data_IF_046847955857
#
_entry.id   IF_046847955857
#
_cell.length_a   1.000
_cell.length_b   1.000
_cell.length_c   1.000
_cell.angle_alpha   90.00
_cell.angle_beta   90.00
_cell.angle_gamma   90.00
#
_symmetry.space_group_name_H-M   'P 1'
#
loop_
_entity.id
_entity.type
_entity.pdbx_description
1 polymer ?
#
# COMPACT_ATOMS: atom_id res chain seq x y z
N UNK A 1 -3.17 -2.83 8.90
CA UNK A 1 -1.96 -3.34 9.38
C UNK A 1 -0.87 -3.59 7.85
N UNK A 2 0.19 -3.61 7.87
CA UNK A 2 1.24 -3.36 6.80
C UNK A 2 2.05 -4.67 6.57
N UNK A 3 2.00 -5.74 5.41
CA UNK A 3 2.71 -7.03 5.42
C UNK A 3 3.77 -6.51 4.33
N UNK A 4 5.21 -6.58 4.81
CA UNK A 4 7.17 -6.21 4.33
C UNK A 4 6.94 -7.20 3.62
N UNK A 5 7.56 -7.74 2.24
CA UNK A 5 8.83 -9.32 2.20
C UNK A 5 9.86 -8.79 1.61
N UNK A 6 10.18 -7.78 1.87
CA UNK A 6 11.49 -7.37 1.27
C UNK A 6 11.18 -6.71 -0.30
N UNK A 7 10.30 -7.14 -1.17
CA UNK A 7 10.31 -6.78 -2.22
C UNK A 7 9.29 -5.92 -2.55
N UNK A 8 7.81 -5.72 -1.34
CA UNK A 8 6.50 -5.43 -2.04
C UNK A 8 6.15 -5.19 -0.41
N UNK A 9 5.02 -4.38 -0.30
CA UNK A 9 4.40 -3.90 1.12
C UNK A 9 2.92 -3.43 0.34
N UNK A 10 2.03 -4.03 1.44
CA UNK A 10 0.47 -4.41 1.54
C UNK A 10 -0.13 -3.42 2.24
N UNK A 11 -0.81 -2.67 2.36
CA UNK A 11 -1.61 -1.52 2.85
C UNK A 11 -3.14 -1.37 3.26
N UNK A 12 -3.97 -2.66 4.01
CA UNK A 12 -5.18 -2.46 4.17
C UNK A 12 -5.76 -1.32 4.11
N UNK A 13 -6.89 -1.16 3.60
CA UNK A 13 -7.79 0.55 3.90
C UNK A 13 -9.08 -0.09 4.02
N UNK A 14 -10.18 0.76 4.42
CA UNK A 14 -11.77 0.55 4.30
C UNK A 14 -11.98 1.30 2.99
N UNK A 15 -12.91 0.23 2.29
CA UNK A 15 -13.68 0.41 1.13
C UNK A 15 -14.68 2.12 1.46
N UNK A 16 -14.69 2.37 2.52
CA UNK A 16 -15.90 3.73 2.60
C UNK A 16 -14.85 4.87 2.94
N UNK A 17 -13.52 4.83 2.38
CA UNK A 17 -12.26 5.68 2.75
C UNK A 17 -12.72 6.64 1.66
N UNK A 18 -12.41 7.66 1.78
CA UNK A 18 -11.81 9.08 0.59
C UNK A 18 -11.08 7.84 -0.36
N UNK A 19 -11.37 7.90 -1.42
CA UNK A 19 -10.59 7.55 -2.48
C UNK A 19 -9.21 7.96 -2.74
N UNK A 20 -9.25 9.26 -3.25
CA UNK A 20 -8.34 10.06 -3.20
C UNK A 20 -7.35 10.26 -1.93
N UNK A 21 -7.63 10.40 -1.16
CA UNK A 21 -7.28 10.60 0.20
C UNK A 21 -6.42 9.54 0.40
N UNK A 22 -7.02 8.05 -0.07
CA UNK A 22 -6.63 6.52 0.44
C UNK A 22 -5.05 6.80 -0.39
N UNK A 23 -5.28 6.78 -2.01
CA UNK A 23 -4.21 6.74 -2.52
C UNK A 23 -3.46 7.68 -1.97
N UNK A 24 -3.58 9.14 -1.53
CA UNK A 24 -2.18 9.75 -1.40
C UNK A 24 -1.37 8.98 -0.16
N UNK A 25 -2.36 8.99 0.77
CA UNK A 25 -1.89 8.09 2.23
C UNK A 25 -0.98 6.48 1.88
N UNK A 26 -1.68 6.04 1.22
CA UNK A 26 -1.11 4.76 0.79
C UNK A 26 0.39 4.59 0.27
N UNK A 27 0.43 5.73 -0.92
CA UNK A 27 1.24 5.95 -1.12
C UNK A 27 2.67 6.39 -0.40
N UNK A 28 2.23 7.31 0.10
CA UNK A 28 3.17 8.21 1.02
C UNK A 28 3.41 7.32 2.03
N UNK A 29 3.16 6.19 2.67
CA UNK A 29 3.02 5.24 3.79
C UNK A 29 4.11 4.04 2.93
N UNK A 30 3.57 3.82 1.85
CA UNK A 30 4.11 2.99 0.66
C UNK A 30 5.99 3.51 1.06
N UNK A 31 6.08 4.25 0.56
CA UNK A 31 7.32 5.34 0.24
C UNK A 31 8.09 5.49 1.44
N UNK A 32 7.60 5.35 2.61
CA UNK A 32 8.18 5.47 4.34
C UNK A 32 9.00 4.14 4.26
N UNK A 33 8.12 2.98 4.33
CA UNK A 33 7.93 1.41 4.51
C UNK A 33 9.35 1.20 3.13
N UNK A 34 9.26 1.23 2.17
CA UNK A 34 10.20 1.03 1.08
C UNK A 34 11.35 1.37 1.21
N UNK A 35 11.94 3.01 1.61
CA UNK A 35 12.54 3.66 2.05
C UNK A 35 13.65 3.46 2.95
N UNK A 36 13.24 2.32 4.47
CA UNK A 36 13.85 1.60 5.21
C UNK A 36 14.49 0.60 4.87
N UNK A 37 13.86 -0.02 3.67
CA UNK A 37 14.05 -1.37 3.27
C UNK A 37 15.08 -1.28 2.41
N UNK A 38 16.25 -0.24 2.40
CA UNK A 38 16.80 0.03 0.83
C UNK A 38 16.50 0.37 -0.56
N UNK A 39 15.26 0.27 -0.62
CA UNK A 39 14.27 0.60 -1.63
C UNK A 39 14.14 1.94 -2.11
N UNK A 40 14.02 2.80 -2.83
CA UNK A 40 13.84 4.46 -2.80
C UNK A 40 12.51 5.02 -3.70
N UNK A 41 11.94 3.62 -3.65
CA UNK A 41 10.49 4.14 -4.95
C UNK A 41 9.32 2.78 -4.22
N UNK A 42 8.26 2.66 -3.50
CA UNK A 42 7.57 2.46 -3.69
C UNK A 42 6.22 2.62 -5.12
N UNK A 43 6.18 1.33 -6.07
CA UNK A 43 5.26 1.57 -7.06
C UNK A 43 3.86 1.09 -7.23
N UNK A 44 2.87 1.88 -7.25
CA UNK A 44 1.61 0.78 -7.42
C UNK A 44 1.62 -0.16 -7.83
N UNK A 45 1.10 -1.35 -7.43
CA UNK A 45 0.83 -2.90 -8.65
C UNK A 45 -0.52 -2.76 -8.75
N UNK A 46 -1.68 -3.26 -7.41
CA UNK A 46 -2.56 -3.60 -7.56
C UNK A 46 -3.73 -2.79 -6.76
N UNK A 47 -4.78 -3.33 -6.33
CA UNK A 47 -5.78 -3.07 -5.25
C UNK A 47 -6.57 -4.73 -5.19
N UNK A 48 -6.84 -4.73 -4.61
CA UNK A 48 -7.71 -6.33 -3.75
C UNK A 48 -8.63 -6.03 -3.17
N UNK A 49 -9.91 -5.82 -3.28
CA UNK A 49 -11.33 -5.62 -2.66
C UNK A 49 -11.73 -6.83 -1.95
N UNK A 50 -11.72 -6.72 -0.62
CA UNK A 50 -12.63 -7.56 0.19
C UNK A 50 -14.48 -7.46 0.61
N UNK A 51 -15.43 -7.78 -0.42
CA UNK A 51 -16.61 -6.64 0.01
C UNK A 51 -17.88 -7.48 1.36
N UNK A 52 -16.25 -8.54 1.68
CA UNK A 52 -17.14 -9.10 2.98
C UNK A 52 -16.42 -8.52 4.32
N UNK A 53 -15.51 -7.96 4.21
CA UNK A 53 -14.94 -7.14 5.49
C UNK A 53 -14.94 -5.94 5.02
N UNK A 54 -15.29 -5.03 3.54
CA UNK A 54 -15.35 -3.61 3.43
C UNK A 54 -13.77 -3.14 3.32
N UNK A 55 -13.01 -4.08 3.27
CA UNK A 55 -11.44 -3.53 3.49
C UNK A 55 -11.14 -4.09 1.50
N UNK A 56 -9.87 -3.03 1.50
CA UNK A 56 -9.05 -2.59 0.16
C UNK A 56 -7.53 -2.73 0.53
N UNK A 57 -7.23 -4.19 0.03
CA UNK A 57 -5.35 -4.18 -0.09
C UNK A 57 -4.58 -3.63 -0.87
N UNK A 58 -3.97 -2.45 -0.64
CA UNK A 58 -3.17 -1.96 -1.89
C UNK A 58 -1.80 -2.36 -1.56
N UNK A 59 -1.43 -3.07 -3.01
CA UNK A 59 0.04 -3.77 -3.04
C UNK A 59 1.14 -2.17 -3.61
N UNK A 60 2.31 -2.49 -2.69
CA UNK A 60 3.25 -1.82 -3.63
C UNK A 60 4.55 -2.14 -3.73
N UNK A 61 4.97 -2.32 -5.12
CA UNK A 61 6.71 -2.67 -5.18
C UNK A 61 7.50 -1.93 -4.60
N UNK A 62 8.32 -2.24 -4.15
CA UNK A 62 9.60 -1.23 -3.64
C UNK A 62 10.62 -1.82 -4.73
N UNK A 63 10.80 -0.80 -4.89
CA UNK A 63 11.87 -0.77 -6.05
C UNK A 63 13.24 0.29 -5.89
N UNK A 64 13.98 0.04 -6.82
CA UNK A 64 15.42 1.05 -6.14
C UNK A 64 15.45 1.91 -7.39
#
# INVERSE_FOLDING_TARGET
MANYNGDSVTLVTSTFADNESVKTQTQAEANRICAKGHKKRAEYASTRVNQQTYEASHLFLCLN
#
